data_IF_669266496759
#
_entry.id   IF_669266496759
#
_cell.length_a   1.000
_cell.length_b   1.000
_cell.length_c   1.000
_cell.angle_alpha   90.00
_cell.angle_beta   90.00
_cell.angle_gamma   90.00
#
_symmetry.space_group_name_H-M   'P 1'
#
loop_
_entity.id
_entity.type
_entity.pdbx_description
1 polymer ?
#
# COMPACT_ATOMS: atom_id res chain seq x y z
N UNK A 1 12.64 22.46 -36.58
CA UNK A 1 13.46 21.39 -36.21
C UNK A 1 13.71 21.26 -34.46
N UNK A 2 13.08 20.70 -33.95
CA UNK A 2 12.93 20.77 -32.21
C UNK A 2 14.27 19.90 -31.82
N UNK A 3 14.51 20.67 -30.61
CA UNK A 3 15.84 19.98 -29.85
C UNK A 3 15.87 18.54 -29.40
N UNK A 4 16.97 18.43 -29.01
CA UNK A 4 16.84 16.24 -28.77
C UNK A 4 16.61 16.09 -27.51
N UNK A 5 15.57 16.23 -26.92
CA UNK A 5 15.23 16.03 -25.47
C UNK A 5 15.27 14.27 -25.02
N UNK A 6 16.68 14.03 -24.54
CA UNK A 6 17.15 12.77 -23.78
C UNK A 6 16.96 13.33 -22.47
N UNK A 7 16.25 11.98 -21.94
CA UNK A 7 16.30 11.67 -20.42
C UNK A 7 17.74 11.31 -20.07
N UNK A 8 18.50 11.81 -19.19
CA UNK A 8 19.77 11.87 -18.37
C UNK A 8 19.90 10.13 -17.95
N UNK A 9 20.76 9.40 -17.94
CA UNK A 9 21.20 8.17 -17.88
C UNK A 9 20.87 7.84 -16.46
N UNK A 10 21.32 8.61 -15.40
CA UNK A 10 20.92 8.69 -13.75
C UNK A 10 19.49 8.68 -13.85
N UNK A 11 18.46 9.26 -14.23
CA UNK A 11 17.01 9.02 -14.18
C UNK A 11 16.32 8.12 -15.05
N UNK A 12 17.43 7.39 -15.71
CA UNK A 12 16.68 6.29 -16.23
C UNK A 12 16.22 4.62 -15.31
N UNK A 13 15.74 4.45 -15.14
CA UNK A 13 14.98 2.93 -14.05
C UNK A 13 15.99 1.83 -14.41
N UNK A 14 16.39 1.28 -13.75
CA UNK A 14 17.61 0.54 -13.40
C UNK A 14 17.09 -0.72 -14.52
N UNK A 15 15.89 -1.43 -14.69
CA UNK A 15 14.97 -2.35 -15.39
C UNK A 15 14.90 -1.51 -16.75
N UNK A 16 15.11 -0.93 -17.20
CA UNK A 16 14.73 0.01 -18.33
C UNK A 16 13.29 -0.02 -19.10
N UNK A 17 12.38 0.13 -18.32
CA UNK A 17 10.76 0.25 -18.00
C UNK A 17 10.35 1.86 -17.60
N UNK A 18 10.88 2.60 -19.18
CA UNK A 18 10.41 3.79 -18.76
C UNK A 18 9.09 3.37 -19.46
N UNK A 19 8.19 4.24 -19.57
CA UNK A 19 6.45 4.43 -20.19
C UNK A 19 5.75 2.94 -20.68
N UNK A 20 6.20 1.94 -20.24
CA UNK A 20 5.47 0.59 -20.48
C UNK A 20 4.74 0.22 -19.95
N UNK A 21 4.04 1.20 -18.71
CA UNK A 21 2.72 0.45 -17.59
C UNK A 21 3.42 0.65 -16.28
N UNK A 22 2.93 0.03 -15.19
CA UNK A 22 3.64 0.25 -13.66
C UNK A 22 4.96 -0.36 -13.57
N UNK A 23 5.53 0.48 -13.56
CA UNK A 23 7.74 0.36 -13.75
C UNK A 23 7.40 -0.72 -11.82
N UNK A 24 7.33 -1.94 -12.18
CA UNK A 24 7.62 -2.63 -10.64
C UNK A 24 6.38 -2.44 -9.56
N UNK A 25 5.45 -2.62 -9.78
CA UNK A 25 4.50 -3.12 -8.71
C UNK A 25 5.22 -4.28 -7.81
N UNK A 26 5.90 -3.88 -6.84
CA UNK A 26 6.46 -5.20 -5.73
C UNK A 26 5.55 -5.67 -5.40
N UNK A 27 5.13 -7.00 -5.33
CA UNK A 27 3.83 -7.83 -4.78
C UNK A 27 3.63 -7.58 -3.31
N UNK A 28 4.37 -6.88 -2.49
CA UNK A 28 4.25 -5.88 -1.37
C UNK A 28 3.54 -4.74 -1.25
N UNK A 29 3.41 -3.85 -2.98
CA UNK A 29 2.89 -2.58 -3.29
C UNK A 29 1.31 -3.53 -3.73
N UNK A 30 1.30 -4.15 -4.05
CA UNK A 30 -0.21 -4.91 -4.30
C UNK A 30 -0.98 -4.82 -2.80
N UNK A 31 -1.52 -4.24 -2.62
CA UNK A 31 -1.97 -4.12 -1.04
C UNK A 31 -2.27 -5.20 -0.35
N UNK A 32 -1.98 -5.54 0.25
CA UNK A 32 -1.86 -7.05 1.22
C UNK A 32 -2.57 -6.58 2.79
N UNK A 33 -3.91 -5.52 2.34
CA UNK A 33 -4.84 -5.22 2.81
C UNK A 33 -5.96 -5.70 3.31
N UNK A 34 -6.19 -5.92 4.70
CA UNK A 34 -7.47 -6.61 4.83
C UNK A 34 -8.61 -5.01 6.06
N UNK A 35 -9.62 -5.31 5.20
CA UNK A 35 -10.61 -4.08 6.41
C UNK A 35 -11.87 -4.76 7.00
N UNK A 36 -11.65 -4.82 8.25
CA UNK A 36 -13.03 -5.29 8.81
C UNK A 36 -13.94 -4.16 10.06
N UNK A 37 -15.08 -4.29 9.61
CA UNK A 37 -15.83 -3.01 10.33
C UNK A 37 -17.14 -3.21 9.78
N UNK A 38 -18.07 -2.39 10.76
CA UNK A 38 -19.27 -1.84 10.62
C UNK A 38 -19.06 -0.59 9.96
N UNK A 39 -19.42 0.46 8.89
CA UNK A 39 -19.32 1.91 8.45
C UNK A 39 -20.64 2.17 8.83
N UNK A 40 -20.72 2.80 9.73
CA UNK A 40 -22.10 4.12 10.03
C UNK A 40 -22.00 5.25 9.03
N UNK A 41 -23.28 5.87 9.04
CA UNK A 41 -23.71 6.75 7.88
C UNK A 41 -22.73 8.28 8.54
N UNK A 42 -22.50 8.27 10.09
CA UNK A 42 -21.47 9.13 10.72
C UNK A 42 -19.92 9.07 10.39
N UNK A 43 -19.36 8.40 10.24
CA UNK A 43 -18.18 8.48 9.62
C UNK A 43 -17.29 7.00 10.49
N UNK A 44 -17.98 6.36 11.31
CA UNK A 44 -17.78 5.56 12.81
C UNK A 44 -17.59 4.33 11.96
N UNK A 45 -16.33 3.46 12.55
CA UNK A 45 -15.37 1.87 12.30
C UNK A 45 -16.25 1.25 13.47
N UNK A 46 -17.52 0.77 13.37
CA UNK A 46 -17.90 -0.38 15.17
C UNK A 46 -17.26 -1.54 14.41
N UNK A 47 -17.63 -2.25 15.86
CA UNK A 47 -17.03 -3.63 15.92
C UNK A 47 -18.08 -4.55 15.73
N UNK A 48 -17.48 -5.33 14.57
CA UNK A 48 -18.19 -6.33 14.50
C UNK A 48 -17.89 -7.73 15.46
N UNK A 49 -18.75 -8.73 14.96
CA UNK A 49 -18.65 -10.49 15.69
C UNK A 49 -17.46 -10.81 15.10
N UNK A 50 -16.96 -11.65 15.82
CA UNK A 50 -15.42 -12.28 15.61
C UNK A 50 -14.56 -11.79 14.86
N UNK A 51 -14.33 -10.24 15.20
CA UNK A 51 -13.44 -9.15 15.21
C UNK A 51 -11.57 -9.89 15.34
N UNK A 52 -11.85 -10.44 16.37
CA UNK A 52 -10.76 -11.14 17.11
C UNK A 52 -10.31 -12.20 15.84
N UNK A 53 -11.04 -13.25 15.57
CA UNK A 53 -10.76 -14.43 14.97
C UNK A 53 -10.65 -14.07 13.56
N UNK A 54 -11.11 -12.88 12.88
CA UNK A 54 -11.09 -12.47 11.45
C UNK A 54 -9.44 -11.86 11.30
N UNK A 55 -8.97 -10.68 12.22
CA UNK A 55 -7.72 -10.54 12.37
C UNK A 55 -6.57 -11.96 12.05
N UNK A 56 -7.12 -12.54 12.93
CA UNK A 56 -6.21 -13.71 12.76
C UNK A 56 -5.85 -14.78 11.90
N UNK A 57 -7.16 -14.73 10.87
CA UNK A 57 -7.24 -14.87 10.26
C UNK A 57 -6.94 -14.40 8.66
N UNK A 58 -6.90 -12.98 9.08
CA UNK A 58 -6.17 -12.09 7.72
C UNK A 58 -4.60 -12.57 7.78
N UNK A 59 -3.87 -12.44 9.11
CA UNK A 59 -2.36 -12.70 9.30
C UNK A 59 -2.11 -14.43 8.35
N UNK A 60 -3.35 -15.20 8.84
CA UNK A 60 -2.97 -16.39 8.14
C UNK A 60 -2.83 -16.59 6.59
N UNK A 61 -3.62 -16.03 6.01
CA UNK A 61 -3.54 -15.66 4.89
C UNK A 61 -2.59 -14.66 4.34
N UNK A 62 -1.88 -14.34 4.81
CA UNK A 62 -0.77 -13.28 4.53
C UNK A 62 -1.14 -11.79 4.52
N UNK A 63 -2.48 -11.65 4.71
CA UNK A 63 -2.48 -9.92 4.92
C UNK A 63 -1.48 -9.25 5.47
N UNK A 64 -0.25 -8.18 4.98
CA UNK A 64 0.31 -7.21 6.46
C UNK A 64 -0.03 -6.89 6.81
N UNK A 65 -1.51 -6.13 6.59
CA UNK A 65 -2.47 -5.23 7.60
C UNK A 65 -3.58 -5.47 7.76
N UNK A 66 -4.15 -4.90 8.59
CA UNK A 66 -5.82 -4.77 9.03
C UNK A 66 -6.38 -3.85 9.73
N UNK A 67 -7.11 -2.96 8.87
CA UNK A 67 -7.58 -1.86 9.13
C UNK A 67 -9.22 -2.75 10.45
N UNK A 68 -9.19 -2.21 11.39
CA UNK A 68 -10.30 -3.02 12.36
C UNK A 68 -11.48 -1.47 13.09
N UNK A 69 -11.89 -1.63 13.86
CA UNK A 69 -12.62 -1.00 14.80
C UNK A 69 -12.02 -0.36 15.37
N UNK A 70 -10.13 -0.56 15.88
CA UNK A 70 -9.56 0.46 16.32
C UNK A 70 -8.87 2.07 15.89
N UNK A 71 -9.69 2.16 14.50
CA UNK A 71 -9.20 3.06 14.21
C UNK A 71 -10.11 3.70 14.21
N UNK A 72 -11.39 3.74 14.78
CA UNK A 72 -12.88 4.92 15.28
C UNK A 72 -13.35 5.49 14.07
N UNK A 73 -12.79 5.69 13.08
CA UNK A 73 -13.69 6.58 12.46
C UNK A 73 -12.77 6.59 10.79
N UNK A 74 -13.85 6.70 10.06
CA UNK A 74 -13.13 6.66 8.29
C UNK A 74 -11.78 7.10 8.11
N UNK A 75 -12.11 8.42 8.92
CA UNK A 75 -10.13 9.23 8.48
C UNK A 75 -9.66 8.64 9.12
N UNK A 76 -9.48 8.20 10.31
CA UNK A 76 -8.43 7.53 11.22
C UNK A 76 -7.86 5.83 10.62
N UNK A 77 -9.22 5.31 9.76
CA UNK A 77 -8.66 3.86 8.73
C UNK A 77 -7.90 4.41 7.59
N UNK A 78 -8.57 5.85 6.98
CA UNK A 78 -7.69 6.16 6.02
C UNK A 78 -6.18 6.90 6.35
N UNK A 79 -6.19 7.57 7.66
CA UNK A 79 -4.88 7.52 7.88
C UNK A 79 -3.90 6.47 8.40
N UNK A 80 -4.55 5.12 8.38
CA UNK A 80 -3.84 4.17 8.71
C UNK A 80 -3.08 3.65 7.88
N UNK A 81 -3.69 3.48 6.65
CA UNK A 81 -3.61 3.08 5.51
C UNK A 81 -2.32 4.02 4.33
N UNK A 82 -2.66 5.22 4.97
CA UNK A 82 -1.62 6.54 4.23
C UNK A 82 0.06 6.27 5.17
N UNK A 83 -0.34 5.86 6.33
CA UNK A 83 1.35 4.98 7.01
C UNK A 83 1.90 4.33 6.65
N UNK A 84 0.62 3.41 6.31
CA UNK A 84 1.30 1.81 5.62
C UNK A 84 1.58 2.36 4.21
N UNK A 85 1.37 2.71 3.69
CA UNK A 85 1.79 3.00 2.02
C UNK A 85 3.31 4.09 2.21
N UNK A 86 3.57 4.95 3.12
CA UNK A 86 4.59 5.98 3.14
C UNK A 86 5.43 4.81 2.55
N UNK A 87 6.68 5.83 1.16
CA UNK A 87 7.66 5.05 0.83
C UNK A 87 8.57 5.20 2.09
N UNK A 88 9.05 3.57 1.64
CA UNK A 88 10.69 2.95 2.10
C UNK A 88 11.37 4.23 0.96
N UNK A 89 12.66 4.42 2.36
CA UNK A 89 13.74 5.32 1.36
C UNK A 89 14.20 5.47 0.19
N UNK A 90 14.65 5.68 -0.77
CA UNK A 90 15.24 5.34 -1.90
C UNK A 90 16.08 4.11 -1.72
N UNK A 91 16.94 4.29 -0.75
CA UNK A 91 18.21 3.74 -0.20
C UNK A 91 18.17 2.25 -0.27
N UNK A 92 17.34 1.35 0.04
CA UNK A 92 17.16 -0.06 0.84
C UNK A 92 16.37 -0.96 -0.47
N UNK A 93 17.83 -1.41 -0.66
CA UNK A 93 17.45 -2.86 -1.72
C UNK A 93 16.79 -2.74 -2.96
N UNK A 94 17.59 -2.15 -4.00
CA UNK A 94 17.43 -3.04 -5.41
C UNK A 94 18.38 -3.99 -4.99
N UNK A 95 17.93 -5.53 -5.29
CA UNK A 95 18.93 -6.55 -5.37
C UNK A 95 19.70 -6.80 -6.61
N UNK A 96 21.36 -6.96 -6.20
CA UNK A 96 21.82 -6.52 -7.33
C UNK A 96 21.84 -8.18 -8.16
N UNK A 97 21.18 -8.33 -9.08
CA UNK A 97 21.54 -9.44 -10.44
C UNK A 97 22.61 -8.28 -11.82
#
# INVERSE_FOLDING_TARGET
>A
MAPDLHIPADLLPRDGRFGCGPSKVRPEQVATLAAVGELSLAGEVRPVTQAAQRRSEAARLGYAHVIDDRSATLRGALGDVKAHRAPRRLDDEVPAF
#
